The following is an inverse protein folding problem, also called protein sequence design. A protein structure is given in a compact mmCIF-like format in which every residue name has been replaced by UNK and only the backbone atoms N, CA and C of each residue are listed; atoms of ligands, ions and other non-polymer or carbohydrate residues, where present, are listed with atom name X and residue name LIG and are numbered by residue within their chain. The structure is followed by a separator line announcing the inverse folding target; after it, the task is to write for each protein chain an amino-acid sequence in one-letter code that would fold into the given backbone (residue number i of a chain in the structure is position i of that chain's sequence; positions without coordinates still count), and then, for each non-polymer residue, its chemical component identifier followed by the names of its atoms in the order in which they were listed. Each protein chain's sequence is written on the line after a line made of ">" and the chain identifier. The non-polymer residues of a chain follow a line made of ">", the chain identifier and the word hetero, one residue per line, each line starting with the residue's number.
data_IF_633665514422
#
_entry.id   IF_633665514422
#
_cell.length_a   1.000
_cell.length_b   1.000
_cell.length_c   1.000
_cell.angle_alpha   90.00
_cell.angle_beta   90.00
_cell.angle_gamma   90.00
#
_symmetry.space_group_name_H-M   'P 1'
#
loop_
_entity.id
_entity.type
_entity.pdbx_description
1 polymer ?
#
# COMPACT_ATOMS: atom_id res chain seq x y z
N UNK A 1 -2.97 -27.33 -40.48
CA UNK A 1 -2.91 -26.28 -40.30
C UNK A 1 -4.00 -25.85 -38.77
N UNK A 2 -3.76 -26.82 -38.17
CA UNK A 2 -4.50 -26.49 -36.32
C UNK A 2 -3.79 -25.83 -35.44
N UNK A 3 -2.44 -26.66 -35.33
CA UNK A 3 -1.33 -26.53 -33.94
C UNK A 3 -1.63 -24.93 -33.96
N UNK A 4 -1.84 -23.74 -34.69
CA UNK A 4 -1.92 -22.30 -35.05
C UNK A 4 -2.41 -21.79 -33.78
N UNK A 5 -3.77 -22.40 -34.06
CA UNK A 5 -5.20 -21.65 -33.30
C UNK A 5 -5.31 -22.56 -31.81
N UNK A 6 -4.99 -23.24 -31.55
CA UNK A 6 -4.62 -23.72 -30.31
C UNK A 6 -3.56 -23.05 -29.67
N UNK A 7 -2.47 -22.71 -29.65
CA UNK A 7 -1.43 -21.80 -29.47
C UNK A 7 -1.99 -20.36 -28.81
N UNK A 8 -2.64 -19.84 -30.20
CA UNK A 8 -3.42 -18.40 -29.60
C UNK A 8 -4.38 -18.70 -28.91
N UNK A 9 -4.99 -19.36 -28.46
CA UNK A 9 -5.96 -19.86 -27.80
C UNK A 9 -5.49 -19.70 -25.86
N UNK A 10 -4.77 -20.75 -25.86
CA UNK A 10 -3.73 -20.46 -24.43
C UNK A 10 -3.40 -19.37 -24.53
N UNK A 11 -2.13 -18.10 -25.22
CA UNK A 11 -1.62 -17.10 -24.73
C UNK A 11 -2.80 -16.25 -25.01
N UNK A 12 -3.24 -15.96 -25.34
CA UNK A 12 -4.54 -15.20 -25.00
C UNK A 12 -5.41 -15.30 -23.85
N UNK A 13 -5.96 -16.19 -23.22
CA UNK A 13 -6.21 -16.65 -21.81
C UNK A 13 -4.92 -16.84 -20.37
N UNK A 14 -3.68 -17.15 -20.88
CA UNK A 14 -2.76 -16.72 -20.10
C UNK A 14 -2.11 -15.06 -19.41
N UNK A 15 -2.61 -14.30 -21.42
CA UNK A 15 -2.63 -12.58 -20.50
C UNK A 15 -3.63 -12.14 -20.16
N UNK A 16 -4.94 -12.68 -20.49
CA UNK A 16 -6.16 -11.83 -19.37
C UNK A 16 -6.20 -12.25 -17.63
N UNK A 17 -5.77 -13.58 -17.21
CA UNK A 17 -5.62 -13.90 -16.50
C UNK A 17 -4.49 -13.41 -15.37
N UNK A 18 -3.28 -13.44 -16.45
CA UNK A 18 -2.27 -12.75 -15.87
C UNK A 18 -2.38 -10.86 -15.49
N UNK A 19 -3.43 -10.45 -16.36
CA UNK A 19 -3.95 -8.90 -16.26
C UNK A 19 -4.91 -8.87 -14.85
N UNK A 20 -5.47 -10.05 -15.03
CA UNK A 20 -6.72 -9.90 -14.11
C UNK A 20 -5.92 -10.04 -12.78
N UNK A 21 -5.44 -10.71 -12.25
CA UNK A 21 -4.21 -10.92 -11.14
C UNK A 21 -3.01 -9.97 -10.90
N UNK A 22 -2.90 -8.82 -11.75
CA UNK A 22 -2.03 -7.77 -11.35
C UNK A 22 -2.98 -6.59 -10.87
N UNK A 23 -4.24 -6.27 -11.71
CA UNK A 23 -4.93 -5.48 -11.27
C UNK A 23 -5.60 -6.08 -9.68
N UNK A 24 -6.25 -7.00 -9.52
CA UNK A 24 -6.17 -7.42 -7.77
C UNK A 24 -5.45 -7.28 -6.95
N UNK A 25 -3.73 -7.45 -7.54
CA UNK A 25 -3.31 -6.88 -6.24
C UNK A 25 -3.04 -5.14 -6.16
N UNK A 26 -3.18 -4.67 -7.03
CA UNK A 26 -3.34 -3.18 -6.75
C UNK A 26 -4.09 -2.86 -6.30
N UNK A 27 -5.32 -3.20 -6.18
CA UNK A 27 -6.76 -3.13 -5.72
C UNK A 27 -6.55 -3.70 -3.63
N UNK A 28 -6.01 -4.20 -4.02
CA UNK A 28 -5.91 -5.16 -2.28
C UNK A 28 -4.29 -4.03 -1.61
N UNK A 29 -3.36 -3.94 -2.78
CA UNK A 29 -2.82 -2.33 -2.08
C UNK A 29 -3.20 -1.30 -1.62
N UNK A 30 -4.39 -0.91 -2.28
CA UNK A 30 -4.87 0.74 -2.40
C UNK A 30 -6.14 0.45 -1.01
N UNK A 31 -6.38 -0.36 -1.01
CA UNK A 31 -7.08 -1.13 0.25
C UNK A 31 -6.58 -0.82 1.41
N UNK A 32 -5.43 -1.61 1.63
CA UNK A 32 -4.58 -1.59 2.88
C UNK A 32 -3.88 -0.37 2.87
N UNK A 33 -3.74 0.91 1.99
CA UNK A 33 -3.51 2.04 2.04
C UNK A 33 -4.57 2.80 2.84
N UNK A 34 -6.01 2.63 2.54
CA UNK A 34 -7.19 3.35 2.79
C UNK A 34 -7.38 2.94 4.20
N UNK A 35 -6.73 1.53 4.44
CA UNK A 35 -7.23 1.19 5.97
C UNK A 35 -6.05 1.82 6.78
N UNK A 36 -4.84 1.57 6.43
CA UNK A 36 -3.35 2.54 7.41
C UNK A 36 -4.15 3.97 7.56
N UNK A 37 -4.45 4.76 6.70
CA UNK A 37 -5.08 6.41 6.44
C UNK A 37 -5.81 6.17 7.83
N UNK A 38 -6.95 5.27 7.76
CA UNK A 38 -8.18 5.40 8.62
C UNK A 38 -7.62 4.86 10.74
N UNK A 39 -6.66 3.84 10.63
CA UNK A 39 -6.13 3.53 11.56
C UNK A 39 -5.23 4.68 12.74
N UNK A 40 -4.29 5.10 11.23
CA UNK A 40 -3.51 6.77 11.52
C UNK A 40 -4.30 7.41 12.29
N UNK A 41 -5.57 7.94 11.42
CA UNK A 41 -6.49 8.96 12.27
C UNK A 41 -7.03 8.64 13.32
N UNK A 42 -7.00 6.96 14.20
CA UNK A 42 -7.31 6.30 14.87
C UNK A 42 -6.04 6.68 16.00
N UNK A 43 -4.76 6.40 15.22
CA UNK A 43 -3.80 7.11 16.63
C UNK A 43 -3.70 8.36 16.98
N UNK A 44 -4.15 9.36 16.05
CA UNK A 44 -3.94 10.89 16.30
C UNK A 44 -5.43 10.77 17.31
N UNK A 45 -6.60 10.57 16.70
CA UNK A 45 -7.69 11.12 17.70
C UNK A 45 -7.46 10.15 19.15
N UNK A 46 -6.73 9.08 19.26
CA UNK A 46 -6.11 9.00 20.20
C UNK A 46 -5.81 9.66 21.14
N UNK A 47 -4.35 9.97 20.80
CA UNK A 47 -3.87 10.90 21.83
C UNK A 47 -4.07 12.15 21.82
N UNK A 48 -5.33 12.97 21.37
CA UNK A 48 -6.19 13.94 21.19
C UNK A 48 -6.68 14.01 22.56
N UNK A 49 -7.56 12.58 22.50
CA UNK A 49 -8.44 12.30 23.01
C UNK A 49 -7.59 11.80 24.97
N UNK A 50 -6.40 11.37 24.94
CA UNK A 50 -5.45 11.00 25.76
C UNK A 50 -5.97 9.28 26.00
N UNK A 51 -6.44 8.44 25.23
CA UNK A 51 -6.96 7.17 25.27
C UNK A 51 -6.22 6.46 24.54
N UNK A 52 -4.97 6.01 25.86
CA UNK A 52 -3.86 4.91 25.41
C UNK A 52 -4.35 4.17 25.20
N UNK A 53 -4.92 3.23 25.65
CA UNK A 53 -5.56 1.53 25.46
C UNK A 53 -5.62 1.98 23.84
N UNK A 54 -6.63 2.55 23.21
CA UNK A 54 -6.92 2.40 21.77
C UNK A 54 -5.46 3.40 20.97
N UNK A 55 -4.74 4.35 21.63
CA UNK A 55 -3.39 4.81 21.02
C UNK A 55 -2.67 3.30 20.28
N UNK A 56 -2.20 2.50 21.79
CA UNK A 56 -1.22 1.19 21.37
C UNK A 56 -2.03 0.28 20.38
N UNK A 57 -3.39 -0.08 20.44
CA UNK A 57 -4.16 -0.86 19.41
C UNK A 57 -4.28 -0.20 17.63
N UNK A 58 -4.52 0.85 17.85
CA UNK A 58 -3.87 1.60 16.56
C UNK A 58 -2.75 2.30 15.79
N UNK A 59 -2.12 2.20 16.87
CA UNK A 59 -0.29 2.40 16.42
C UNK A 59 -0.07 0.97 15.80
N UNK A 60 -0.21 -0.30 17.06
CA UNK A 60 0.29 -1.63 16.08
C UNK A 60 -0.23 -1.80 15.16
N UNK A 61 -1.84 -1.98 14.99
CA UNK A 61 -2.11 -1.96 13.92
C UNK A 61 -1.50 -1.62 12.58
N UNK A 62 -1.33 0.12 12.64
CA UNK A 62 -0.85 0.87 11.79
C UNK A 62 0.56 0.33 11.31
N UNK A 63 1.73 -0.19 11.92
CA UNK A 63 2.66 -0.93 11.69
C UNK A 63 2.43 -2.11 11.28
N UNK A 64 1.72 -3.10 11.31
CA UNK A 64 1.65 -4.35 11.16
C UNK A 64 0.67 -3.89 9.99
N UNK A 65 0.01 -3.55 9.07
CA UNK A 65 -0.23 -2.80 7.95
C UNK A 65 1.08 -2.47 7.00
N UNK A 66 1.63 -1.43 7.52
CA UNK A 66 3.16 -1.07 7.07
C UNK A 66 3.62 -2.07 6.77
N UNK A 67 4.26 -2.91 7.62
CA UNK A 67 5.27 -4.36 7.53
C UNK A 67 4.60 -5.46 6.27
N UNK A 68 2.80 -5.30 6.04
CA UNK A 68 2.46 -6.11 5.56
C UNK A 68 2.43 -5.70 4.11
N UNK A 69 2.24 -4.28 3.77
CA UNK A 69 3.02 -3.77 2.90
C UNK A 69 3.98 -3.76 2.35
N UNK A 70 5.22 -3.64 2.90
CA UNK A 70 7.18 -3.79 2.55
C UNK A 70 6.71 -4.99 2.36
N UNK A 71 6.23 -5.83 3.20
CA UNK A 71 6.84 -7.46 2.62
C UNK A 71 6.16 -7.91 1.30
N UNK A 72 5.13 -7.34 1.25
CA UNK A 72 4.58 -7.52 -0.74
C UNK A 72 5.28 -7.13 -1.61
N UNK A 73 6.60 -6.25 -0.97
CA UNK A 73 7.28 -5.47 -2.40
C UNK A 73 8.54 -6.68 -2.86
N UNK A 74 8.58 -7.03 -4.12
CA UNK A 74 9.56 -7.68 -4.66
C UNK A 74 11.28 -6.88 -4.48
N UNK A 75 11.89 -7.04 -3.55
CA UNK A 75 13.16 -6.27 -3.77
C UNK A 75 13.65 -6.73 -4.75
N UNK A 76 13.66 -8.09 -5.19
CA UNK A 76 14.96 -8.79 -5.93
C UNK A 76 15.13 -8.28 -7.36
N UNK A 77 13.85 -7.23 -7.86
CA UNK A 77 14.11 -6.72 -8.89
C UNK A 77 15.06 -6.09 -9.22
N UNK A 78 15.51 -5.29 -8.10
CA UNK A 78 16.60 -3.99 -7.93
C UNK A 78 16.06 -2.49 -8.37
N UNK A 79 15.10 -2.46 -8.35
CA UNK A 79 14.19 -1.43 -9.43
C UNK A 79 14.11 -0.04 -7.90
N UNK A 80 14.92 0.80 -8.49
CA UNK A 80 14.94 2.02 -7.48
C UNK A 80 13.46 2.61 -6.93
N UNK A 81 12.55 2.41 -7.82
CA UNK A 81 11.50 2.58 -7.38
C UNK A 81 10.57 1.67 -6.08
N UNK A 82 10.70 0.37 -6.21
CA UNK A 82 10.47 -0.24 -5.21
C UNK A 82 11.55 0.10 -3.87
N UNK A 83 12.56 0.29 -3.81
CA UNK A 83 13.73 0.61 -3.29
C UNK A 83 13.09 2.13 -2.09
N UNK A 84 12.84 2.74 -2.92
CA UNK A 84 11.96 4.26 -2.25
C UNK A 84 10.57 3.98 -1.82
N UNK A 85 9.70 3.42 -2.39
CA UNK A 85 8.49 2.46 -1.64
C UNK A 85 8.98 2.38 -0.19
N UNK A 86 9.85 0.73 -0.14
CA UNK A 86 10.57 0.08 0.86
C UNK A 86 11.03 0.91 2.11
N UNK A 87 11.95 2.00 1.85
CA UNK A 87 12.62 3.09 2.30
C UNK A 87 11.35 4.39 3.06
N UNK A 88 10.40 4.20 2.25
CA UNK A 88 9.51 5.28 2.75
C UNK A 88 8.42 4.24 3.75
N UNK A 89 8.10 2.99 3.91
CA UNK A 89 7.22 2.30 4.46
C UNK A 89 8.03 2.22 5.81
N UNK A 90 9.83 1.77 5.43
CA UNK A 90 10.60 2.22 6.52
C UNK A 90 10.38 2.61 7.93
N UNK A 91 10.58 4.18 6.87
CA UNK A 91 10.29 5.79 7.66
C UNK A 91 8.87 5.89 8.11
N UNK A 92 7.96 5.24 7.67
CA UNK A 92 6.82 5.49 8.32
C UNK A 92 6.41 5.03 9.48
N UNK A 93 7.01 3.29 9.21
CA UNK A 93 6.88 2.72 10.88
C UNK A 93 7.49 3.40 11.75
N UNK A 94 9.36 3.90 11.47
CA UNK A 94 9.56 4.89 12.66
C UNK A 94 8.77 5.75 13.25
N UNK A 95 7.88 6.98 11.94
CA UNK A 95 7.16 7.74 12.09
C UNK A 95 6.20 7.58 13.42
N UNK A 96 5.61 6.31 12.85
CA UNK A 96 4.75 6.35 13.74
C UNK A 96 4.65 5.78 15.15
N UNK A 97 5.86 4.81 15.31
CA UNK A 97 6.39 4.42 16.47
C UNK A 97 6.82 6.15 17.26
N UNK A 98 7.24 6.91 16.65
CA UNK A 98 7.80 8.23 17.64
C UNK A 98 6.58 9.04 17.75
N UNK A 99 6.13 9.02 17.00
CA UNK A 99 4.45 10.17 17.01
C UNK A 99 3.63 9.14 18.67
N UNK A 100 3.87 7.87 18.68
CA UNK A 100 3.19 7.78 19.71
C UNK A 100 3.71 7.24 20.68
N UNK A 101 4.91 7.13 20.80
CA UNK A 101 6.01 7.59 22.19
C UNK A 101 5.84 8.88 22.73
N UNK A 102 5.95 10.14 21.38
CA UNK A 102 6.43 11.20 22.30
C UNK A 102 4.74 11.84 22.15
N UNK A 103 3.48 11.57 22.18
CA UNK A 103 2.37 12.46 21.50
C UNK A 103 2.19 13.34 21.05
N UNK A 104 2.90 13.15 19.25
CA UNK A 104 2.82 13.81 18.49
C UNK A 104 1.98 13.61 17.35
N UNK A 105 0.70 14.35 17.57
CA UNK A 105 0.02 14.52 16.37
C UNK A 105 0.42 14.72 14.74
N UNK A 106 1.19 15.87 15.09
CA UNK A 106 1.75 16.53 13.64
C UNK A 106 2.74 15.72 12.73
N UNK A 107 3.96 14.55 13.99
CA UNK A 107 3.69 13.31 13.10
C UNK A 107 2.94 12.39 12.20
N UNK A 108 1.72 12.17 12.91
CA UNK A 108 0.47 11.28 12.22
C UNK A 108 0.33 12.10 11.10
N UNK A 109 -0.47 13.33 11.31
CA UNK A 109 -0.97 14.27 10.19
C UNK A 109 -0.01 14.27 8.82
N UNK A 110 1.60 14.35 9.33
CA UNK A 110 2.38 14.59 7.76
C UNK A 110 2.28 13.19 7.17
N UNK A 111 2.16 12.16 7.99
CA UNK A 111 2.30 11.01 7.26
C UNK A 111 1.04 10.46 6.94
N UNK A 112 -0.42 10.68 7.11
CA UNK A 112 -1.46 10.61 6.36
C UNK A 112 -1.34 11.10 5.14
N UNK A 113 -0.37 12.35 5.01
CA UNK A 113 -0.81 13.24 3.78
C UNK A 113 0.60 12.45 2.91
N UNK A 114 1.63 11.71 3.11
CA UNK A 114 2.05 10.94 2.26
C UNK A 114 1.82 9.54 1.60
N UNK A 115 0.88 8.85 2.62
CA UNK A 115 0.63 7.77 2.54
C UNK A 115 -0.99 8.07 1.32
N UNK A 116 -1.41 9.35 2.17
CA UNK A 116 -2.94 9.72 0.90
C UNK A 116 -1.65 9.73 -0.54
N UNK A 117 -0.79 10.59 -0.46
CA UNK A 117 -0.15 10.61 -2.14
C UNK A 117 0.64 9.40 -2.92
N UNK A 118 1.04 8.43 -1.80
CA UNK A 118 1.47 7.29 -2.59
C UNK A 118 0.22 6.43 -2.99
N UNK A 119 -1.02 6.38 -2.20
CA UNK A 119 -2.11 5.98 -2.53
C UNK A 119 -2.76 6.68 -3.98
N UNK A 120 -2.71 7.28 -4.06
CA UNK A 120 -3.15 8.31 -5.16
C UNK A 120 -2.24 7.78 -6.59
N UNK A 121 -0.83 7.83 -6.27
CA UNK A 121 0.23 7.17 -7.04
C UNK A 121 -0.39 5.74 -7.55
N UNK A 122 -0.76 4.55 -6.34
CA UNK A 122 -0.75 3.67 -7.16
C UNK A 122 -2.21 3.81 -7.85
N UNK A 123 -3.34 4.41 -7.38
CA UNK A 123 -4.39 4.45 -8.11
C UNK A 123 -4.67 5.33 -9.48
N UNK A 124 -3.54 5.93 -9.61
CA UNK A 124 -3.21 6.38 -11.30
C UNK A 124 -2.89 5.31 -11.93
N UNK A 125 -1.69 4.69 -11.47
CA UNK A 125 -0.45 3.31 -12.29
C UNK A 125 -1.76 2.46 -12.83
N UNK A 126 -2.76 2.21 -11.90
CA UNK A 126 -4.00 1.09 -12.33
C UNK A 126 -4.96 1.56 -13.73
N UNK A 127 -5.36 3.18 -12.84
CA UNK A 127 -6.03 3.63 -13.92
C UNK A 127 -5.22 3.63 -15.12
N UNK A 128 -4.23 4.28 -15.05
CA UNK A 128 -3.42 4.36 -16.57
C UNK A 128 -2.80 2.64 -17.50
N UNK A 129 -3.49 1.69 -16.64
CA UNK A 129 -3.07 0.55 -16.95
C UNK A 129 -4.68 -0.10 -17.72
N UNK A 130 -5.31 0.22 -17.32
CA UNK A 130 -6.84 0.01 -17.28
C UNK A 130 -7.25 0.70 -19.04
N UNK A 131 -6.74 2.22 -19.35
CA UNK A 131 -6.71 2.81 -20.06
C UNK A 131 -5.88 2.18 -21.31
N UNK A 132 -4.73 1.30 -21.54
CA UNK A 132 -3.77 1.08 -22.22
C UNK A 132 -4.37 -0.31 -22.34
N UNK A 133 -5.52 -0.94 -22.06
CA UNK A 133 -6.22 -2.24 -22.58
C UNK A 133 -7.40 -2.17 -23.44
N UNK A 134 -8.36 -1.15 -22.78
CA UNK A 134 -9.23 -0.63 -23.44
C UNK A 134 -9.06 -0.09 -24.99
#
# INVERSE_FOLDING_TARGET
>A
MLLGKQQQANYANVQVTANASVSSSFELICMLHERLIQELESVKFSIETKDLELKSKATQKSIDILVGLDASLDLSTGEELIQNIHALYEHAIATVFEASKEMNTELIIKLIGVVTDLKEGWEGAMEWLDEAQS
#
